data_IF_623536178580
#
_entry.id   IF_623536178580
#
_cell.length_a   1.000
_cell.length_b   1.000
_cell.length_c   1.000
_cell.angle_alpha   90.00
_cell.angle_beta   90.00
_cell.angle_gamma   90.00
#
_symmetry.space_group_name_H-M   'P 1'
#
loop_
_entity.id
_entity.type
_entity.pdbx_description
1 polymer ?
#
# COMPACT_ATOMS: atom_id res chain seq x y z
N UNK A 1 -10.49 30.61 -6.94
CA UNK A 1 -9.12 29.91 -7.04
C UNK A 1 -8.36 30.23 -5.24
N UNK A 2 -7.45 29.38 -5.41
CA UNK A 2 -6.78 29.19 -3.86
C UNK A 2 -7.10 30.57 -2.85
N UNK A 3 -6.61 31.73 -3.64
CA UNK A 3 -6.71 32.73 -3.13
C UNK A 3 -8.00 33.52 -2.26
N UNK A 4 -9.25 32.70 -3.09
CA UNK A 4 -10.71 32.62 -2.26
C UNK A 4 -11.03 31.53 -1.25
N UNK A 5 -10.85 30.44 -2.01
CA UNK A 5 -11.03 29.35 -1.53
C UNK A 5 -10.05 28.47 -0.31
N UNK A 6 -8.74 28.69 -0.20
CA UNK A 6 -8.07 28.73 0.67
C UNK A 6 -7.22 26.86 0.12
N UNK A 7 -6.51 26.16 1.22
CA UNK A 7 -6.12 24.63 0.58
C UNK A 7 -7.32 23.45 0.67
N UNK A 8 -7.32 22.73 0.77
CA UNK A 8 -7.90 20.68 0.24
C UNK A 8 -9.28 21.59 -0.75
N UNK A 9 -9.33 22.13 -1.58
CA UNK A 9 -10.73 22.57 -2.69
C UNK A 9 -10.10 22.37 -3.90
N UNK A 10 -9.59 21.15 -3.94
CA UNK A 10 -9.03 20.43 -5.52
C UNK A 10 -8.11 21.43 -6.67
N UNK A 11 -7.17 22.09 -5.75
CA UNK A 11 -6.41 22.66 -6.67
C UNK A 11 -5.03 22.02 -6.45
N UNK A 12 -5.10 20.77 -5.86
CA UNK A 12 -3.87 19.96 -5.79
C UNK A 12 -3.62 18.68 -6.63
N UNK A 13 -2.20 18.32 -6.61
CA UNK A 13 -1.79 17.38 -7.97
C UNK A 13 -0.69 17.17 -7.89
N UNK A 14 -0.24 15.61 -8.46
CA UNK A 14 0.77 14.92 -8.25
C UNK A 14 2.19 15.89 -8.33
N UNK A 15 2.98 15.83 -7.69
CA UNK A 15 4.80 16.19 -7.48
C UNK A 15 5.38 15.00 -8.40
N UNK A 16 6.91 15.36 -8.61
CA UNK A 16 8.04 14.71 -9.15
C UNK A 16 8.75 14.74 -8.69
N UNK A 17 9.09 14.82 -7.24
CA UNK A 17 9.92 15.09 -6.10
C UNK A 17 11.08 13.62 -5.78
N UNK A 18 12.38 14.12 -5.89
CA UNK A 18 13.35 13.11 -5.76
C UNK A 18 13.22 12.26 -4.61
N UNK A 19 12.34 11.45 -3.61
CA UNK A 19 12.03 10.96 -2.43
C UNK A 19 13.39 9.49 -2.26
N UNK A 20 13.64 9.23 -2.78
CA UNK A 20 14.32 7.96 -1.78
C UNK A 20 15.50 8.00 -1.17
N UNK A 21 16.54 8.90 -1.24
CA UNK A 21 17.39 9.64 -0.94
C UNK A 21 17.08 10.23 0.71
N UNK A 22 16.29 10.85 0.86
CA UNK A 22 15.88 11.40 1.61
C UNK A 22 15.09 10.43 3.02
N UNK A 23 14.09 9.76 2.27
CA UNK A 23 13.49 8.80 3.08
C UNK A 23 14.30 7.55 3.65
N UNK A 24 15.31 7.37 3.14
CA UNK A 24 16.67 5.91 3.42
C UNK A 24 17.61 6.61 4.70
N UNK A 25 17.66 8.32 4.20
CA UNK A 25 18.44 8.55 5.29
C UNK A 25 17.66 8.75 6.74
N UNK A 26 16.40 9.74 6.37
CA UNK A 26 15.63 9.03 7.55
C UNK A 26 15.48 8.23 8.25
N UNK A 27 15.11 7.36 7.90
CA UNK A 27 14.47 5.93 8.40
C UNK A 27 15.64 5.17 8.72
N UNK A 28 17.18 5.35 8.07
CA UNK A 28 18.78 4.44 8.61
C UNK A 28 18.69 5.37 9.81
N UNK A 29 18.76 6.78 10.23
CA UNK A 29 18.90 7.42 11.21
C UNK A 29 17.83 6.73 12.32
N UNK A 30 16.94 6.64 12.29
CA UNK A 30 15.75 6.33 13.57
C UNK A 30 16.20 4.73 13.49
N UNK A 31 16.41 3.79 12.53
CA UNK A 31 16.82 2.30 12.58
C UNK A 31 17.87 2.22 13.81
N UNK A 32 19.58 2.79 12.95
CA UNK A 32 20.36 2.88 14.04
C UNK A 32 20.61 3.27 15.29
N UNK A 33 19.56 3.81 15.60
CA UNK A 33 19.11 4.07 17.25
C UNK A 33 18.23 3.20 18.03
N UNK A 34 17.37 2.30 17.30
CA UNK A 34 16.43 1.31 17.39
C UNK A 34 15.38 2.07 17.77
N UNK A 35 15.02 3.06 16.92
CA UNK A 35 13.66 4.26 17.25
C UNK A 35 12.73 4.16 15.97
N UNK A 36 12.91 3.35 14.94
CA UNK A 36 12.31 3.28 13.77
C UNK A 36 11.04 2.39 13.67
N UNK A 37 9.82 2.87 14.23
CA UNK A 37 9.02 2.17 14.58
C UNK A 37 8.10 1.53 13.17
N UNK A 38 6.81 0.53 13.39
CA UNK A 38 5.98 0.13 12.74
C UNK A 38 5.87 1.77 11.22
N UNK A 39 5.86 1.56 10.15
CA UNK A 39 5.80 2.53 9.26
C UNK A 39 4.88 2.36 7.70
N UNK A 40 4.38 3.16 7.46
CA UNK A 40 3.39 2.80 6.26
C UNK A 40 3.88 4.12 5.11
N UNK A 41 4.27 3.85 4.15
CA UNK A 41 5.03 4.79 3.25
C UNK A 41 3.65 4.46 1.96
N UNK A 42 3.63 6.31 1.84
CA UNK A 42 2.98 6.19 0.40
C UNK A 42 3.15 7.39 -0.32
N UNK A 43 3.28 6.60 -2.12
CA UNK A 43 3.34 7.86 -2.99
C UNK A 43 2.87 8.67 -3.23
N UNK A 44 2.52 9.87 -4.03
CA UNK A 44 1.68 10.24 -4.75
C UNK A 44 1.95 10.40 -6.44
N UNK A 45 2.78 9.62 -6.50
CA UNK A 45 3.51 9.44 -8.30
C UNK A 45 3.79 7.89 -8.51
N UNK A 46 2.76 7.09 -9.36
CA UNK A 46 3.01 5.90 -9.39
C UNK A 46 4.44 5.60 -10.15
N UNK A 47 5.38 6.74 -10.85
CA UNK A 47 6.77 6.28 -11.41
C UNK A 47 7.63 5.76 -9.97
N UNK A 48 6.75 6.49 -8.65
CA UNK A 48 7.43 5.91 -7.60
C UNK A 48 7.27 4.67 -7.16
N UNK A 49 6.28 4.02 -7.40
CA UNK A 49 6.16 2.27 -6.53
C UNK A 49 7.01 1.56 -6.86
N UNK A 50 7.94 0.95 -7.43
CA UNK A 50 9.59 0.55 -7.32
C UNK A 50 10.34 0.50 -6.38
N UNK A 51 10.45 2.38 -5.93
CA UNK A 51 11.20 2.68 -5.05
C UNK A 51 10.64 2.36 -3.71
N UNK A 52 9.19 2.68 -3.54
CA UNK A 52 8.84 2.91 -2.08
C UNK A 52 8.60 1.39 -2.04
N UNK A 53 7.94 0.26 -2.98
CA UNK A 53 8.49 -1.12 -2.80
C UNK A 53 9.44 -1.52 -2.14
N UNK A 54 10.83 -1.56 -2.99
CA UNK A 54 11.64 -2.12 -2.66
C UNK A 54 12.52 -0.86 -1.26
N UNK A 55 12.32 0.28 -0.93
CA UNK A 55 12.47 1.24 0.08
C UNK A 55 12.00 0.44 1.63
N UNK A 56 10.91 -0.14 1.54
CA UNK A 56 10.61 -0.92 2.64
C UNK A 56 10.89 -2.29 3.08
N UNK A 57 11.65 -2.97 2.26
CA UNK A 57 12.78 -3.86 2.47
C UNK A 57 14.10 -3.72 2.82
N UNK A 58 14.38 -1.88 2.76
CA UNK A 58 15.87 -2.27 3.24
C UNK A 58 16.16 -2.06 5.35
N UNK A 59 14.48 -1.66 5.52
CA UNK A 59 14.52 -1.89 7.28
C UNK A 59 12.99 -2.39 7.41
N UNK A 60 13.18 -3.86 7.30
CA UNK A 60 12.39 -4.99 7.82
C UNK A 60 13.38 -6.11 8.77
N UNK A 61 12.89 -5.96 10.34
CA UNK A 61 13.80 -6.15 11.41
C UNK A 61 13.97 -8.19 11.94
N UNK A 62 12.68 -8.48 11.01
CA UNK A 62 12.35 -10.43 11.36
C UNK A 62 11.53 -10.18 12.41
N UNK A 63 11.25 -9.13 13.20
CA UNK A 63 10.78 -9.19 14.45
C UNK A 63 8.79 -9.24 13.86
N UNK A 64 8.53 -7.81 13.08
CA UNK A 64 7.46 -7.34 13.18
C UNK A 64 6.92 -8.14 11.14
N UNK A 65 6.21 -8.47 11.18
CA UNK A 65 5.67 -9.27 9.66
C UNK A 65 5.38 -7.46 9.12
N UNK A 66 6.45 -7.59 8.10
CA UNK A 66 5.92 -6.08 7.30
C UNK A 66 6.43 -5.06 8.08
N UNK A 67 7.04 -4.95 8.97
CA UNK A 67 7.38 -3.69 10.24
C UNK A 67 7.15 -2.61 8.94
N UNK A 68 7.77 -2.06 7.81
CA UNK A 68 7.71 -1.23 6.91
C UNK A 68 6.72 -1.89 5.78
N UNK A 69 5.54 -1.18 5.69
CA UNK A 69 4.74 -1.30 4.70
C UNK A 69 4.43 0.02 3.12
N UNK A 70 4.76 -0.54 2.46
CA UNK A 70 4.68 -0.04 1.01
C UNK A 70 2.50 -0.09 0.82
N UNK A 71 1.78 1.16 1.15
CA UNK A 71 0.50 1.40 0.88
C UNK A 71 -0.28 1.25 0.37
N UNK A 72 -1.18 0.99 0.35
CA UNK A 72 -2.09 1.19 -1.43
C UNK A 72 -1.88 2.00 -1.54
N UNK A 73 -2.41 2.04 -3.17
CA UNK A 73 -2.65 3.69 -4.13
C UNK A 73 -3.34 4.34 -3.47
N UNK A 74 -2.58 5.79 -3.04
CA UNK A 74 -3.05 6.74 -2.38
C UNK A 74 -3.40 8.20 -3.28
N UNK A 75 -5.12 9.14 -3.32
CA UNK A 75 -5.33 9.63 -3.56
C UNK A 75 -5.70 9.44 -4.97
N UNK A 76 -5.17 10.08 -6.16
CA UNK A 76 -4.95 10.16 -7.68
C UNK A 76 -4.66 8.89 -7.96
N UNK A 77 -4.52 7.80 -7.42
CA UNK A 77 -3.73 6.35 -7.72
C UNK A 77 -5.16 5.49 -6.99
N UNK A 78 -6.14 6.36 -6.26
CA UNK A 78 -6.93 5.21 -5.31
C UNK A 78 -7.90 4.79 -6.35
N UNK A 79 -7.95 4.39 -7.84
CA UNK A 79 -8.80 3.69 -8.85
C UNK A 79 -7.66 2.34 -9.75
N UNK A 80 -8.32 1.75 -10.12
CA UNK A 80 -8.32 0.55 -10.80
C UNK A 80 -6.99 0.72 -11.36
N UNK A 81 -6.61 1.65 -12.24
CA UNK A 81 -5.04 1.14 -13.05
C UNK A 81 -3.73 1.43 -12.11
N UNK A 82 -4.57 2.29 -10.80
CA UNK A 82 -3.29 2.95 -9.61
C UNK A 82 -3.29 1.51 -8.87
N UNK A 83 -4.47 1.31 -8.48
CA UNK A 83 -4.35 0.22 -7.34
C UNK A 83 -3.56 -0.58 -8.12
N UNK A 84 -3.56 -1.56 -9.13
CA UNK A 84 -3.01 -2.66 -9.88
C UNK A 84 -1.74 -2.26 -10.16
N UNK A 85 -1.38 -1.25 -10.61
CA UNK A 85 0.22 -1.31 -10.26
C UNK A 85 0.94 -1.20 -9.38
N UNK A 86 0.23 -0.68 -8.08
CA UNK A 86 0.66 -0.20 -7.20
C UNK A 86 0.53 -2.08 -5.83
N UNK A 87 -0.38 -2.62 -6.70
CA UNK A 87 -0.24 -4.03 -5.90
C UNK A 87 0.94 -4.74 -6.90
N UNK A 88 0.95 -4.78 -7.86
CA UNK A 88 1.96 -5.57 -8.33
C UNK A 88 3.19 -5.29 -8.05
N UNK A 89 3.58 -3.67 -8.06
CA UNK A 89 5.04 -3.24 -7.32
C UNK A 89 5.02 -4.44 -6.21
N UNK A 90 4.06 -4.25 -5.16
CA UNK A 90 4.14 -5.20 -3.67
C UNK A 90 4.35 -6.33 -4.17
N UNK A 91 3.61 -6.59 -4.62
CA UNK A 91 3.78 -8.03 -5.07
C UNK A 91 4.98 -9.10 -5.88
N UNK A 92 5.37 -7.63 -6.66
CA UNK A 92 7.26 -8.58 -7.12
C UNK A 92 7.76 -8.02 -6.39
N UNK A 93 8.04 -6.97 -5.27
CA UNK A 93 9.38 -6.65 -4.71
C UNK A 93 9.04 -7.00 -2.86
N UNK A 94 8.00 -7.35 -2.56
CA UNK A 94 7.40 -7.24 -1.33
C UNK A 94 6.87 -8.76 -1.16
N UNK A 95 6.15 -8.25 0.18
CA UNK A 95 5.37 -10.00 0.63
C UNK A 95 3.84 -9.34 0.61
N UNK A 96 3.02 -9.42 -0.60
CA UNK A 96 1.76 -9.32 -0.89
C UNK A 96 0.32 -9.87 0.61
N UNK A 97 0.96 -10.75 0.90
CA UNK A 97 0.32 -11.64 1.89
C UNK A 97 0.44 -10.54 2.88
N UNK A 98 1.19 -9.87 3.13
CA UNK A 98 1.30 -9.17 4.58
C UNK A 98 1.19 -8.07 4.43
N UNK A 99 -0.01 -7.45 3.30
CA UNK A 99 -0.08 -6.07 3.20
C UNK A 99 -1.18 -5.75 4.19
N UNK A 100 -1.15 -4.45 4.87
CA UNK A 100 -1.85 -3.93 5.41
C UNK A 100 -3.21 -3.53 4.73
N UNK A 101 -3.81 -3.48 3.72
CA UNK A 101 -4.64 -3.69 2.77
C UNK A 101 -5.23 -1.77 2.41
N UNK A 102 -6.50 -1.85 2.53
CA UNK A 102 -6.98 -0.79 2.22
C UNK A 102 -7.50 0.06 3.25
N UNK A 103 -7.67 1.50 2.94
CA UNK A 103 -8.47 2.71 3.69
C UNK A 103 -9.00 3.77 2.81
N UNK A 104 -9.59 4.42 3.23
CA UNK A 104 -10.72 4.88 2.48
C UNK A 104 -10.30 6.21 2.20
N UNK A 105 -9.22 7.29 3.24
CA UNK A 105 -8.69 8.14 3.00
C UNK A 105 -10.00 9.46 2.28
N UNK A 106 -10.64 9.50 3.40
CA UNK A 106 -12.40 10.11 2.88
C UNK A 106 -12.68 10.81 3.70
N UNK A 107 -13.01 12.29 3.69
CA UNK A 107 -14.19 12.98 4.45
C UNK A 107 -15.45 12.46 4.16
N UNK A 108 -16.02 11.12 3.57
CA UNK A 108 -17.20 10.79 3.42
C UNK A 108 -17.70 9.76 3.67
N UNK A 109 -18.51 10.00 4.31
CA UNK A 109 -19.27 8.56 4.98
C UNK A 109 -19.91 7.59 3.84
N UNK A 110 -19.98 7.86 2.74
CA UNK A 110 -20.56 7.04 1.52
C UNK A 110 -18.86 6.53 1.11
N UNK A 111 -17.70 6.37 1.69
CA UNK A 111 -16.84 6.44 1.02
C UNK A 111 -16.20 4.64 1.01
N UNK A 112 -16.69 3.73 1.99
CA UNK A 112 -16.86 2.28 2.08
C UNK A 112 -16.68 1.70 1.08
N UNK A 113 -17.80 1.90 -0.20
CA UNK A 113 -18.05 1.10 -1.13
C UNK A 113 -16.15 1.21 -2.38
N UNK A 114 -15.40 2.12 -1.59
CA UNK A 114 -13.90 2.01 -2.15
C UNK A 114 -13.17 0.92 -1.51
N UNK A 115 -13.24 -0.12 -0.55
CA UNK A 115 -13.05 -1.38 0.17
C UNK A 115 -13.82 -2.10 -0.66
N UNK A 116 -14.94 -2.33 -1.20
CA UNK A 116 -15.39 -3.05 -2.35
C UNK A 116 -14.83 -2.94 -3.77
N UNK A 117 -14.60 -1.86 -3.53
CA UNK A 117 -13.83 -2.12 -5.00
C UNK A 117 -12.64 -2.61 -4.97
N UNK A 118 -11.48 -2.26 -4.32
CA UNK A 118 -10.33 -2.73 -3.95
C UNK A 118 -10.32 -4.23 -3.47
N UNK A 119 -11.48 -4.88 -2.88
CA UNK A 119 -11.51 -6.06 -3.01
C UNK A 119 -11.33 -7.26 -4.26
N UNK A 120 -12.60 -6.03 -4.82
CA UNK A 120 -12.69 -6.80 -6.17
C UNK A 120 -11.62 -6.52 -7.38
N UNK A 121 -10.94 -5.65 -7.21
CA UNK A 121 -9.63 -6.08 -8.05
C UNK A 121 -8.70 -6.82 -7.27
N UNK A 122 -8.60 -6.74 -6.15
CA UNK A 122 -7.85 -8.03 -5.63
C UNK A 122 -8.14 -9.18 -6.05
N UNK A 123 -9.30 -10.07 -5.75
CA UNK A 123 -9.40 -10.95 -5.97
C UNK A 123 -9.69 -11.31 -7.53
N UNK A 124 -9.50 -10.39 -8.41
CA UNK A 124 -9.44 -10.61 -10.12
C UNK A 124 -8.15 -10.69 -10.04
N UNK A 125 -7.64 -10.33 -9.39
CA UNK A 125 -5.83 -9.84 -9.46
C UNK A 125 -5.37 -11.59 -9.10
N UNK A 126 -6.02 -12.04 -8.55
CA UNK A 126 -5.57 -13.43 -7.62
C UNK A 126 -5.92 -14.62 -8.59
N UNK A 127 -7.25 -14.44 -8.95
CA UNK A 127 -8.01 -15.04 -9.77
C UNK A 127 -7.18 -15.19 -11.28
N UNK A 128 -6.53 -14.37 -11.50
CA UNK A 128 -6.12 -14.32 -12.93
C UNK A 128 -4.72 -14.80 -12.95
N UNK A 129 -3.89 -14.38 -12.18
CA UNK A 129 -2.88 -15.33 -11.59
C UNK A 129 -3.20 -16.83 -11.21
N UNK A 130 -3.82 -17.57 -10.74
CA UNK A 130 -4.44 -18.93 -10.33
C UNK A 130 -4.51 -19.41 -11.68
N UNK A 131 -5.85 -18.30 -12.53
CA UNK A 131 -6.16 -19.08 -14.21
C UNK A 131 -5.39 -19.51 -15.04
N UNK A 132 -3.64 -18.44 -14.76
CA UNK A 132 -2.99 -18.85 -15.58
C UNK A 132 -2.13 -19.43 -15.60
N UNK A 133 -1.91 -20.32 -14.18
CA UNK A 133 -0.76 -21.31 -13.42
C UNK A 133 0.21 -20.52 -12.70
N UNK A 134 0.47 -18.91 -12.47
CA UNK A 134 1.08 -18.35 -12.14
C UNK A 134 1.23 -18.85 -10.22
N UNK A 135 0.06 -18.94 -9.90
CA UNK A 135 -0.50 -19.13 -8.40
C UNK A 135 -1.08 -20.89 -8.53
N UNK A 136 -0.63 -21.35 -7.32
CA UNK A 136 -1.69 -22.32 -7.08
C UNK A 136 -2.99 -22.18 -6.93
N UNK A 137 -3.79 -23.21 -7.66
CA UNK A 137 -5.17 -23.08 -7.11
C UNK A 137 -5.41 -23.73 -6.19
N UNK A 138 -5.31 -23.38 -4.95
CA UNK A 138 -5.53 -23.22 -3.94
C UNK A 138 -6.35 -22.75 -3.17
N UNK A 139 -7.83 -22.45 -3.25
CA UNK A 139 -9.35 -21.98 -2.86
C UNK A 139 -8.75 -21.44 -1.15
N UNK A 140 -8.75 -22.67 -0.07
CA UNK A 140 -8.57 -22.11 1.25
C UNK A 140 -7.47 -21.16 1.44
N UNK A 141 -6.15 -21.51 1.19
CA UNK A 141 -5.35 -20.71 1.02
C UNK A 141 -5.08 -19.16 0.37
N UNK A 142 -5.26 -19.38 -0.82
CA UNK A 142 -5.52 -17.94 -1.42
C UNK A 142 -6.77 -17.06 -0.61
N UNK A 143 -8.25 -17.90 -0.32
CA UNK A 143 -9.19 -17.09 0.09
C UNK A 143 -8.37 -16.71 1.74
N UNK A 144 -7.59 -17.60 2.45
CA UNK A 144 -7.07 -17.03 3.96
C UNK A 144 -6.49 -15.14 3.47
N UNK A 145 -5.50 -15.58 2.42
CA UNK A 145 -4.07 -14.62 2.10
C UNK A 145 -5.21 -13.47 1.90
N UNK A 146 -6.31 -13.69 1.29
CA UNK A 146 -7.72 -12.33 0.81
C UNK A 146 -8.19 -11.77 2.16
N UNK A 147 -8.54 -12.57 2.92
CA UNK A 147 -9.35 -12.64 4.01
C UNK A 147 -8.11 -11.95 4.89
N UNK A 148 -6.92 -11.58 4.88
CA UNK A 148 -5.94 -11.35 5.77
C UNK A 148 -5.49 -10.15 5.27
N UNK A 149 -5.42 -9.53 3.88
CA UNK A 149 -5.37 -8.20 3.18
C UNK A 149 -6.63 -7.94 3.63
N UNK A 150 -7.86 -8.10 3.20
CA UNK A 150 -8.90 -7.22 3.65
C UNK A 150 -9.45 -7.15 5.16
N UNK A 151 -8.91 -7.40 5.95
CA UNK A 151 -8.89 -7.09 7.54
C UNK A 151 -8.15 -7.67 8.72
N UNK A 152 -7.33 -8.84 8.81
CA UNK A 152 -6.91 -9.39 9.84
C UNK A 152 -5.06 -8.68 9.44
N UNK A 153 -4.42 -8.67 8.42
CA UNK A 153 -3.44 -7.86 8.35
C UNK A 153 -3.59 -6.31 9.04
N UNK A 154 -3.89 -5.82 9.10
CA UNK A 154 -4.78 -4.44 9.68
C UNK A 154 -4.56 -4.27 10.97
N UNK A 155 -5.89 -5.40 11.37
CA UNK A 155 -6.08 -5.61 12.28
C UNK A 155 -5.06 -6.53 13.41
N UNK A 156 -4.20 -7.03 13.06
CA UNK A 156 -2.94 -7.24 13.75
C UNK A 156 -1.86 -6.18 13.89
N UNK A 157 -1.72 -5.46 12.57
CA UNK A 157 -0.43 -4.50 12.62
C UNK A 157 -0.45 -3.16 13.25
N UNK A 158 -2.29 -3.01 13.40
CA UNK A 158 -2.39 -1.94 14.23
C UNK A 158 -2.65 -2.00 15.84
N UNK A 159 -3.05 -3.27 16.09
CA UNK A 159 -3.67 -3.94 17.39
C UNK A 159 -4.73 -3.19 17.66
N UNK A 160 -6.35 -3.39 16.46
CA UNK A 160 -7.35 -2.83 16.97
C UNK A 160 -8.13 -3.42 17.58
#
# INVERSE_FOLDING_TARGET
>A
GYRENGPDTGYDSMGDFSQARSMSRFFNRLDNTGELTKTIIYNLNPANNEVFATMAGNFCDGIIPGKIQFGSAWWFLDQKDGMIKQINALSSMGLLSKFVGMLTDSRSFLSYPRHEYFRRLLCNLFADDIENGELPNDISWTGKVIQDICYNNANSYFKL
#
